data_IF_743236058241
#
_entry.id   IF_743236058241
#
_cell.length_a   1.000
_cell.length_b   1.000
_cell.length_c   1.000
_cell.angle_alpha   90.00
_cell.angle_beta   90.00
_cell.angle_gamma   90.00
#
_symmetry.space_group_name_H-M   'P 1'
#
loop_
_entity.id
_entity.type
_entity.pdbx_description
1 polymer ?
#
# COMPACT_ATOMS: atom_id res chain seq x y z
N UNK A 1 -11.84 13.74 -2.71
CA UNK A 1 -10.05 12.98 -3.41
C UNK A 1 -10.00 12.18 -2.05
N UNK A 2 -9.13 11.21 -2.36
CA UNK A 2 -8.27 9.88 -1.79
C UNK A 2 -7.59 10.06 -0.84
N UNK A 3 -7.44 9.56 0.39
CA UNK A 3 -6.84 9.51 1.56
C UNK A 3 -5.83 8.54 1.81
N UNK A 4 -4.73 8.64 2.34
CA UNK A 4 -3.55 7.16 2.28
C UNK A 4 -3.19 7.13 3.68
N UNK A 5 -3.00 6.17 4.20
CA UNK A 5 -2.86 5.96 5.74
C UNK A 5 -1.55 4.86 5.30
N UNK A 6 -1.34 4.85 6.41
CA UNK A 6 0.09 4.09 6.28
C UNK A 6 0.06 2.81 8.07
N UNK A 7 0.08 1.88 7.45
CA UNK A 7 0.09 0.62 9.30
C UNK A 7 1.39 1.42 9.55
N UNK A 8 1.24 0.93 11.13
CA UNK A 8 2.63 1.35 11.65
C UNK A 8 2.29 -0.17 12.53
N UNK A 9 3.55 -0.64 12.70
CA UNK A 9 3.80 -1.80 13.70
C UNK A 9 3.77 -2.01 15.23
N UNK A 10 3.33 -3.02 16.01
CA UNK A 10 3.14 -2.52 17.79
C UNK A 10 4.08 -1.92 17.89
N UNK A 11 5.44 -2.92 17.76
CA UNK A 11 6.67 -2.27 17.61
C UNK A 11 7.07 -0.98 17.80
N UNK A 12 6.75 -0.12 17.34
CA UNK A 12 6.84 0.93 16.20
C UNK A 12 7.44 1.56 15.03
N UNK A 13 7.71 0.18 14.39
CA UNK A 13 8.60 0.41 13.05
C UNK A 13 7.36 0.98 12.12
N UNK A 14 7.75 1.29 11.01
CA UNK A 14 6.87 2.02 9.72
C UNK A 14 7.48 1.36 9.07
N UNK A 15 6.63 0.58 8.39
CA UNK A 15 7.01 -0.54 7.64
C UNK A 15 6.75 0.01 5.83
N UNK A 16 6.31 1.10 5.75
CA UNK A 16 6.25 2.26 4.79
C UNK A 16 7.56 2.64 4.27
N UNK A 17 7.85 3.20 5.22
CA UNK A 17 8.84 4.47 5.43
C UNK A 17 10.07 3.58 5.16
N UNK A 18 10.80 2.37 6.17
CA UNK A 18 11.37 1.60 5.69
C UNK A 18 11.83 0.90 4.19
N UNK A 19 10.52 0.76 3.45
CA UNK A 19 10.53 0.35 2.17
C UNK A 19 10.80 1.70 1.48
N UNK A 20 10.17 2.62 1.38
CA UNK A 20 10.34 3.53 0.58
C UNK A 20 12.04 3.96 0.56
N UNK A 21 12.14 4.49 1.71
CA UNK A 21 13.53 4.77 2.24
C UNK A 21 14.71 4.10 1.42
N UNK A 22 14.03 2.94 0.92
CA UNK A 22 15.59 1.69 0.23
C UNK A 22 15.48 1.82 -1.21
N UNK A 23 14.53 2.64 -1.36
CA UNK A 23 14.12 2.52 -2.98
C UNK A 23 14.67 3.37 -3.53
N UNK A 24 15.35 2.73 -5.27
CA UNK A 24 16.00 3.89 -6.02
C UNK A 24 14.97 4.95 -6.52
N UNK A 25 15.17 6.02 -6.96
CA UNK A 25 15.04 7.29 -7.42
C UNK A 25 13.78 7.34 -8.58
N UNK A 26 14.02 6.40 -9.26
CA UNK A 26 12.51 6.11 -9.72
C UNK A 26 11.75 5.05 -9.78
N UNK A 27 12.03 4.22 -8.64
CA UNK A 27 11.06 3.60 -7.47
C UNK A 27 10.33 4.22 -7.02
N UNK A 28 10.61 5.45 -6.17
CA UNK A 28 10.07 6.55 -5.74
C UNK A 28 9.15 7.85 -6.63
N UNK A 29 9.64 7.93 -7.90
CA UNK A 29 9.40 8.93 -8.49
C UNK A 29 7.55 8.28 -8.98
N UNK A 30 7.90 7.27 -9.57
CA UNK A 30 7.25 6.30 -9.73
C UNK A 30 5.53 6.07 -8.73
N UNK A 31 5.94 6.01 -7.83
CA UNK A 31 5.31 5.65 -5.83
C UNK A 31 4.28 7.08 -6.17
N UNK A 32 5.23 8.16 -6.07
CA UNK A 32 4.38 9.89 -6.08
C UNK A 32 3.70 10.11 -6.86
N UNK A 33 3.94 9.39 -8.11
CA UNK A 33 3.21 9.81 -9.07
C UNK A 33 2.21 9.32 -9.34
N UNK A 34 2.11 7.71 -9.07
CA UNK A 34 0.49 7.07 -9.04
C UNK A 34 -0.11 7.50 -8.05
N UNK A 35 0.41 7.56 -6.92
CA UNK A 35 -0.16 8.11 -5.64
C UNK A 35 -0.93 9.12 -6.17
N UNK A 36 -0.12 10.68 -6.50
CA UNK A 36 -0.70 11.83 -6.93
C UNK A 36 -1.99 11.23 -7.76
N UNK A 37 -1.74 10.64 -8.99
CA UNK A 37 -3.17 9.90 -10.14
C UNK A 37 -4.15 9.42 -8.82
N UNK A 38 -3.71 8.41 -8.06
CA UNK A 38 -4.89 8.29 -7.49
C UNK A 38 -5.58 8.61 -6.69
N UNK A 39 -4.93 9.76 -6.39
CA UNK A 39 -5.52 10.95 -5.30
C UNK A 39 -6.76 11.61 -6.08
N UNK A 40 -6.30 11.91 -7.15
CA UNK A 40 -7.63 12.72 -7.67
C UNK A 40 -8.46 12.18 -8.39
N UNK A 41 -8.34 10.77 -9.02
CA UNK A 41 -9.35 10.08 -9.36
C UNK A 41 -10.22 9.28 -8.64
N UNK A 42 -11.32 9.48 -9.12
CA UNK A 42 -12.84 9.09 -8.30
C UNK A 42 -12.81 7.63 -7.99
N UNK A 43 -12.76 6.24 -8.87
CA UNK A 43 -12.73 4.98 -9.21
C UNK A 43 -11.24 5.00 -9.62
N UNK A 44 -10.50 3.64 -8.63
CA UNK A 44 -9.75 2.82 -8.79
C UNK A 44 -10.08 1.75 -9.76
N UNK A 45 -8.94 1.51 -10.40
CA UNK A 45 -9.15 0.29 -11.31
C UNK A 45 -8.13 0.50 -12.05
N UNK A 46 -7.73 -0.56 -12.91
CA UNK A 46 -6.22 -1.06 -13.57
C UNK A 46 -6.38 0.01 -14.76
N UNK A 47 -4.71 0.71 -15.24
CA UNK A 47 -4.02 -0.24 -14.79
C UNK A 47 -3.10 -0.10 -13.30
N UNK A 48 -3.63 0.88 -12.90
CA UNK A 48 -2.81 1.47 -11.70
C UNK A 48 -2.93 0.83 -10.07
N UNK A 49 -4.15 -0.06 -10.19
CA UNK A 49 -4.98 -0.40 -8.91
C UNK A 49 -5.57 -1.99 -9.56
N UNK A 50 -5.63 -2.95 -8.45
CA UNK A 50 -6.33 -4.73 -8.66
C UNK A 50 -6.69 -4.73 -7.47
N UNK A 51 -8.38 -5.34 -7.36
CA UNK A 51 -8.42 -5.48 -5.91
C UNK A 51 -8.70 -7.22 -6.05
N UNK A 52 -8.03 -7.74 -5.40
CA UNK A 52 -7.81 -9.41 -5.08
C UNK A 52 -8.31 -9.17 -3.66
N UNK A 53 -9.20 -10.53 -2.93
CA UNK A 53 -10.31 -10.41 -1.78
C UNK A 53 -10.42 -9.30 -1.57
N UNK A 54 -9.90 -8.87 0.14
CA UNK A 54 -10.24 -7.82 0.63
C UNK A 54 -9.75 -6.99 0.49
N UNK A 55 -8.17 -7.04 -0.28
CA UNK A 55 -7.27 -5.81 -0.59
C UNK A 55 -7.55 -5.63 -1.62
N UNK A 56 -6.43 -4.57 -1.93
CA UNK A 56 -6.19 -3.41 -3.09
C UNK A 56 -5.00 -3.38 -3.40
N UNK A 57 -4.20 -3.95 -4.49
CA UNK A 57 -3.08 -3.69 -4.50
C UNK A 57 -2.47 -2.33 -5.49
N UNK A 58 -1.88 -1.80 -4.99
CA UNK A 58 -1.30 -0.29 -5.84
C UNK A 58 -0.12 -1.23 -6.75
N UNK A 59 -0.17 -0.88 -7.99
CA UNK A 59 1.06 -1.30 -8.95
C UNK A 59 1.81 -0.40 -9.29
N UNK A 60 3.46 -0.54 -9.05
CA UNK A 60 4.42 0.46 -9.63
C UNK A 60 5.11 -0.41 -10.37
N UNK A 61 4.98 -0.24 -11.86
CA UNK A 61 5.50 -0.52 -13.06
C UNK A 61 6.84 0.14 -13.34
N UNK A 62 7.90 -0.12 -13.13
CA UNK A 62 9.35 -0.09 -12.80
C UNK A 62 10.23 -1.08 -13.65
N UNK A 63 11.35 -1.10 -13.35
CA UNK A 63 12.34 -2.63 -14.05
C UNK A 63 11.50 -4.30 -13.16
N UNK A 64 11.52 -3.71 -11.69
CA UNK A 64 11.07 -4.22 -11.50
C UNK A 64 9.48 -3.91 -10.89
N UNK A 65 8.81 -5.33 -10.60
CA UNK A 65 6.94 -4.70 -10.37
C UNK A 65 6.76 -4.90 -8.59
N UNK A 66 6.65 -3.41 -8.61
CA UNK A 66 6.56 -3.25 -7.06
C UNK A 66 5.07 -3.47 -6.92
N UNK A 67 4.27 -3.91 -5.45
CA UNK A 67 3.15 -4.10 -5.67
C UNK A 67 2.57 -3.85 -3.82
N UNK A 68 2.12 -2.55 -4.04
CA UNK A 68 1.78 -1.89 -2.47
C UNK A 68 -0.14 -2.17 -2.12
N UNK A 69 0.00 -3.59 -0.94
CA UNK A 69 -0.78 -4.21 -0.62
C UNK A 69 -1.56 -3.51 0.40
N UNK A 70 -3.05 -3.14 0.66
CA UNK A 70 -3.34 -2.28 1.87
C UNK A 70 -5.15 -2.84 1.37
N UNK A 71 -6.31 -1.99 2.03
CA UNK A 71 -6.99 -1.83 1.87
C UNK A 71 -7.78 -0.77 2.13
N UNK A 72 -9.45 -0.58 1.48
CA UNK A 72 -10.20 0.88 2.14
C UNK A 72 -11.30 0.02 2.74
N UNK A 73 -11.39 1.09 4.11
CA UNK A 73 -12.25 0.92 5.03
C UNK A 73 -14.06 0.50 4.64
N UNK A 74 -14.65 -0.18 4.89
CA UNK A 74 -16.08 -0.45 4.72
C UNK A 74 -16.56 1.32 4.92
N UNK A 75 -16.43 1.85 5.69
CA UNK A 75 -17.22 2.50 6.82
C UNK A 75 -17.01 4.00 6.16
N UNK A 76 -15.55 4.30 5.58
CA UNK A 76 -14.93 5.40 5.25
C UNK A 76 -14.53 5.67 3.93
N UNK A 77 -15.36 5.70 3.01
CA UNK A 77 -15.51 6.07 1.57
C UNK A 77 -13.82 6.89 0.87
N UNK A 78 -13.27 6.55 0.24
CA UNK A 78 -11.58 7.38 -0.57
C UNK A 78 -10.92 6.77 0.37
N UNK A 79 -10.76 6.24 1.27
CA UNK A 79 -9.57 5.67 2.55
C UNK A 79 -8.79 4.91 2.15
N UNK A 80 -7.03 4.82 1.78
CA UNK A 80 -6.52 3.50 1.56
C UNK A 80 -5.75 3.68 2.82
N UNK A 81 -5.16 2.63 3.18
CA UNK A 81 -4.64 1.86 4.38
C UNK A 81 -3.67 0.96 3.36
N UNK A 82 -2.45 1.63 3.44
CA UNK A 82 -0.96 0.88 3.34
C UNK A 82 -0.90 -0.88 4.36
N UNK A 83 -0.56 -1.81 3.90
CA UNK A 83 -0.26 -2.91 5.18
C UNK A 83 1.09 -3.49 4.70
N UNK A 84 1.73 -3.94 3.44
CA UNK A 84 2.34 -4.54 3.55
C UNK A 84 3.21 -4.30 1.66
N UNK A 85 4.01 -3.99 1.35
CA UNK A 85 4.87 -4.24 0.37
C UNK A 85 5.66 -5.31 -0.36
N UNK A 86 4.99 -5.76 -2.06
CA UNK A 86 5.60 -7.14 -2.30
C UNK A 86 6.30 -6.70 -3.35
N UNK A 87 7.15 -7.58 -4.33
CA UNK A 87 6.96 -7.74 -5.49
C UNK A 87 6.49 -8.62 -6.31
N UNK A 88 6.23 -8.48 -7.56
CA UNK A 88 5.51 -9.51 -8.47
C UNK A 88 6.11 -9.97 -10.00
N UNK A 89 6.39 -11.46 -10.12
CA UNK A 89 6.82 -11.08 -11.17
C UNK A 89 6.05 -13.14 -11.80
N UNK A 90 6.05 -13.40 -13.02
CA UNK A 90 5.77 -15.16 -13.00
C UNK A 90 4.72 -15.20 -12.44
N UNK A 91 3.74 -14.56 -11.84
CA UNK A 91 2.52 -14.75 -11.10
C UNK A 91 3.02 -15.28 -9.55
N UNK A 92 4.12 -14.78 -9.61
CA UNK A 92 4.94 -15.31 -7.89
C UNK A 92 5.09 -13.61 -7.39
N UNK A 93 4.17 -13.56 -5.85
CA UNK A 93 4.57 -12.52 -5.01
C UNK A 93 5.58 -12.87 -4.03
N UNK A 94 6.83 -11.82 -3.54
CA UNK A 94 8.12 -11.77 -2.96
C UNK A 94 7.84 -10.68 -2.02
N UNK A 95 7.66 -11.39 -0.61
CA UNK A 95 7.57 -12.55 -0.27
C UNK A 95 6.78 -13.13 -0.81
N UNK A 96 6.59 -14.57 -0.41
CA UNK A 96 5.32 -15.53 -0.44
C UNK A 96 4.44 -15.06 0.03
N UNK A 97 4.67 -14.80 1.53
CA UNK A 97 3.46 -14.77 2.83
C UNK A 97 2.92 -13.36 2.49
N UNK A 98 3.07 -12.36 1.45
CA UNK A 98 2.63 -11.13 1.60
C UNK A 98 1.32 -10.73 2.06
N UNK A 99 0.40 -11.32 1.49
CA UNK A 99 -1.05 -11.44 1.39
C UNK A 99 -1.30 -12.18 3.06
N UNK A 100 -0.67 -12.90 3.71
CA UNK A 100 -0.82 -13.13 4.92
C UNK A 100 -0.54 -12.32 5.67
N UNK A 101 0.53 -11.79 5.54
CA UNK A 101 0.96 -10.30 6.68
C UNK A 101 -0.09 -8.94 6.09
N UNK A 102 -0.47 -9.00 5.51
CA UNK A 102 -1.71 -7.84 4.93
C UNK A 102 -2.54 -8.17 5.92
N UNK A 103 -2.95 -9.62 6.07
CA UNK A 103 -4.62 -10.16 6.52
C UNK A 103 -4.51 -10.02 8.10
N UNK A 104 -3.00 -9.87 8.40
CA UNK A 104 -3.15 -10.17 10.08
C UNK A 104 -2.74 -8.74 10.29
N UNK A 105 -1.99 -7.43 9.51
CA UNK A 105 -1.83 -6.28 9.97
C UNK A 105 -3.29 -5.86 9.64
N UNK A 106 -4.22 -5.80 8.42
CA UNK A 106 -5.40 -5.54 8.60
C UNK A 106 -6.18 -5.70 9.85
N UNK A 107 -6.11 -6.99 10.26
CA UNK A 107 -7.04 -7.21 11.72
C UNK A 107 -6.71 -6.44 12.80
N UNK A 108 -5.34 -6.50 12.95
CA UNK A 108 -4.59 -5.46 13.94
C UNK A 108 -5.43 -4.22 13.66
N UNK A 109 -4.91 -3.32 12.88
CA UNK A 109 -5.91 -2.05 12.77
C UNK A 109 -7.29 -2.18 12.64
N UNK A 110 -7.92 -3.25 12.30
CA UNK A 110 -9.67 -3.60 12.62
C UNK A 110 -10.18 -3.39 13.84
N UNK A 111 -9.34 -4.13 15.14
CA UNK A 111 -9.00 -4.46 16.47
C UNK A 111 -8.47 -3.41 17.82
N UNK A 112 -8.09 -2.57 16.74
CA UNK A 112 -7.09 -1.52 17.40
C UNK A 112 -5.85 -1.74 18.19
N UNK A 113 -5.17 -3.20 18.01
CA UNK A 113 -4.04 -3.34 18.26
C UNK A 113 -2.83 -2.69 17.92
N UNK A 114 -2.87 -2.31 16.64
CA UNK A 114 -1.94 -0.90 16.46
C UNK A 114 -1.78 -0.09 16.47
N UNK A 115 -1.18 0.94 15.24
CA UNK A 115 -1.35 2.51 14.67
C UNK A 115 -1.63 2.65 13.58
N UNK A 116 -2.08 3.38 12.86
CA UNK A 116 -1.48 4.11 11.82
C UNK A 116 -1.73 5.42 11.61
N UNK A 117 -0.65 6.19 10.80
CA UNK A 117 -0.60 7.42 10.20
C UNK A 117 -0.87 8.09 9.20
N UNK A 118 -1.42 9.12 9.21
CA UNK A 118 -1.48 9.58 7.59
C UNK A 118 -0.16 10.04 6.93
N UNK A 119 -0.69 9.74 5.59
CA UNK A 119 0.35 10.05 4.44
C UNK A 119 1.01 11.75 4.10
N UNK A 120 1.92 11.77 4.90
CA UNK A 120 2.30 13.31 4.52
C UNK A 120 3.09 12.60 3.75
N UNK A 121 2.81 13.36 2.14
CA UNK A 121 3.69 12.72 0.95
C UNK A 121 4.88 14.13 1.09
N UNK A 122 6.26 13.30 0.84
CA UNK A 122 7.23 14.24 0.60
C UNK A 122 6.68 15.32 -0.86
N UNK A 123 7.20 16.44 -0.26
CA UNK A 123 7.07 18.20 -1.27
C UNK A 123 8.20 17.61 -1.99
#
# INVERSE_FOLDING_TARGET
>A
MWKYWWYGNPNGADPWREWYDKQLPAVKGRHDSVFKFLEATTTWGEPHTKRIDDFVEIILKTQVQHRLLGFNWPRQSCCFTFLVSCTHKDKVYKPKNAFETAGIRMRELQNGSTWMKSCVRPE
#
